data_IF_670922893517
#
_entry.id   IF_670922893517
#
_cell.length_a   1.000
_cell.length_b   1.000
_cell.length_c   1.000
_cell.angle_alpha   90.00
_cell.angle_beta   90.00
_cell.angle_gamma   90.00
#
_symmetry.space_group_name_H-M   'P 1'
#
loop_
_entity.id
_entity.type
_entity.pdbx_description
1 polymer ?
#
# COMPACT_ATOMS: atom_id res chain seq x y z
N UNK A 1 -35.47 -43.29 -35.22
CA UNK A 1 -34.34 -43.90 -34.24
C UNK A 1 -33.38 -44.45 -34.43
N UNK A 2 -31.91 -43.68 -34.37
CA UNK A 2 -30.78 -44.95 -34.98
C UNK A 2 -29.62 -44.46 -33.49
N UNK A 3 -29.18 -45.95 -33.37
CA UNK A 3 -27.77 -46.45 -33.19
C UNK A 3 -26.92 -45.12 -32.08
N UNK A 4 -26.04 -45.82 -31.40
CA UNK A 4 -25.19 -46.05 -30.73
C UNK A 4 -24.59 -47.16 -29.28
N UNK A 5 -24.03 -48.26 -29.79
CA UNK A 5 -22.78 -48.90 -30.34
C UNK A 5 -22.03 -48.14 -29.18
N UNK A 6 -21.55 -48.99 -28.46
CA UNK A 6 -20.00 -48.94 -27.71
C UNK A 6 -19.06 -49.22 -28.43
N UNK A 7 -17.46 -48.47 -27.46
CA UNK A 7 -16.09 -48.70 -27.41
C UNK A 7 -15.45 -47.94 -26.63
N UNK A 8 -15.01 -48.47 -25.90
CA UNK A 8 -13.83 -49.33 -25.45
C UNK A 8 -12.33 -48.79 -25.87
N UNK A 9 -11.64 -48.72 -24.90
CA UNK A 9 -10.01 -48.00 -24.70
C UNK A 9 -9.04 -48.48 -26.17
N UNK A 10 -8.35 -48.13 -26.05
CA UNK A 10 -6.76 -48.03 -26.38
C UNK A 10 -5.76 -47.42 -25.73
N UNK A 11 -5.04 -48.06 -25.15
CA UNK A 11 -3.68 -47.52 -24.61
C UNK A 11 -2.49 -47.48 -25.65
N UNK A 12 -1.76 -46.31 -26.06
CA UNK A 12 -0.26 -46.52 -26.43
C UNK A 12 0.20 -45.46 -25.57
N UNK A 13 1.35 -45.51 -24.98
CA UNK A 13 2.81 -46.39 -25.31
C UNK A 13 3.85 -45.18 -26.09
N UNK A 14 4.37 -43.74 -24.89
CA UNK A 14 5.27 -43.35 -25.14
C UNK A 14 6.16 -43.06 -23.93
N UNK A 15 7.17 -43.96 -23.73
CA UNK A 15 8.44 -43.75 -24.44
C UNK A 15 9.58 -42.99 -23.45
N UNK A 16 9.69 -43.72 -22.93
CA UNK A 16 11.12 -43.38 -21.86
C UNK A 16 12.22 -43.26 -22.47
N UNK A 17 12.98 -42.55 -22.31
CA UNK A 17 14.73 -42.55 -23.14
C UNK A 17 15.64 -41.96 -21.83
N UNK A 18 15.79 -42.64 -21.05
CA UNK A 18 16.80 -42.82 -19.89
C UNK A 18 18.58 -41.96 -19.93
N UNK A 19 18.86 -40.81 -20.32
CA UNK A 19 19.60 -40.23 -20.34
C UNK A 19 20.55 -39.94 -18.88
N UNK A 20 21.29 -41.18 -19.29
CA UNK A 20 22.65 -41.01 -17.91
C UNK A 20 23.33 -39.66 -17.58
N UNK A 21 23.21 -39.26 -16.60
CA UNK A 21 23.57 -38.35 -16.28
C UNK A 21 25.03 -38.43 -15.37
N UNK A 22 26.48 -38.49 -15.58
CA UNK A 22 26.90 -38.66 -14.72
C UNK A 22 27.30 -37.34 -13.44
N UNK A 23 27.21 -37.67 -12.20
CA UNK A 23 27.16 -37.01 -11.44
C UNK A 23 29.04 -36.67 -11.28
N UNK A 24 29.26 -35.36 -11.42
CA UNK A 24 30.08 -34.91 -11.16
C UNK A 24 29.87 -34.08 -9.72
N UNK A 25 30.97 -33.80 -8.80
CA UNK A 25 31.03 -33.30 -7.28
C UNK A 25 31.04 -31.63 -7.41
N UNK A 26 30.05 -31.28 -7.92
CA UNK A 26 29.96 -29.57 -8.28
C UNK A 26 30.38 -28.95 -6.48
N UNK A 27 31.52 -28.24 -6.26
CA UNK A 27 32.38 -27.44 -5.33
C UNK A 27 30.79 -26.51 -4.90
N UNK A 28 30.79 -26.88 -3.36
CA UNK A 28 29.49 -25.82 -2.42
C UNK A 28 30.25 -24.48 -2.72
N UNK A 29 29.29 -23.84 -3.51
CA UNK A 29 29.24 -22.21 -4.29
C UNK A 29 27.98 -21.97 -2.55
N UNK A 30 28.72 -20.93 -2.12
CA UNK A 30 27.84 -20.40 -0.62
C UNK A 30 26.60 -19.72 -1.23
N UNK A 31 25.75 -19.76 -0.36
CA UNK A 31 24.40 -19.17 -0.94
C UNK A 31 24.44 -18.11 -0.52
N UNK A 32 23.22 -17.22 -1.00
CA UNK A 32 23.00 -15.56 -0.85
C UNK A 32 23.39 -15.40 0.51
N UNK A 33 24.10 -14.29 0.67
CA UNK A 33 24.78 -13.29 1.96
C UNK A 33 22.99 -12.88 2.45
N UNK A 34 22.99 -13.21 3.95
CA UNK A 34 21.67 -12.38 4.47
C UNK A 34 22.13 -10.67 4.01
N UNK A 35 21.33 -9.76 4.09
CA UNK A 35 21.38 -8.82 4.20
C UNK A 35 22.30 -8.41 5.45
N UNK A 36 23.53 -7.56 5.73
CA UNK A 36 24.74 -7.23 6.40
C UNK A 36 23.56 -6.21 7.81
N UNK A 37 23.16 -6.91 8.68
CA UNK A 37 22.97 -6.31 10.02
C UNK A 37 23.97 -5.28 10.35
N UNK A 38 23.66 -4.01 10.30
CA UNK A 38 23.95 -3.07 10.36
C UNK A 38 24.36 -2.99 12.31
N UNK A 39 25.99 -3.57 11.96
CA UNK A 39 26.83 -3.53 12.88
C UNK A 39 27.29 -2.33 13.77
N UNK A 40 26.73 -1.72 14.40
CA UNK A 40 27.75 -0.56 14.91
C UNK A 40 29.08 -0.58 15.76
N UNK A 41 29.86 -0.54 14.94
CA UNK A 41 31.09 -0.22 15.63
C UNK A 41 30.80 -0.05 16.93
N UNK A 42 31.36 -0.24 18.32
CA UNK A 42 31.74 -0.04 19.26
C UNK A 42 32.69 0.53 19.71
N UNK A 43 32.89 2.05 19.36
CA UNK A 43 33.51 2.85 19.86
C UNK A 43 32.87 4.68 20.72
N UNK A 44 33.03 4.40 22.01
CA UNK A 44 32.17 5.52 22.65
C UNK A 44 32.42 6.73 22.72
N UNK A 45 31.56 7.46 21.86
CA UNK A 45 31.89 8.81 21.83
C UNK A 45 30.15 9.48 22.33
N UNK A 46 29.42 10.05 23.38
CA UNK A 46 27.99 9.87 23.70
C UNK A 46 27.65 11.67 22.62
N UNK A 47 27.01 11.29 21.32
CA UNK A 47 26.09 11.87 20.54
C UNK A 47 25.30 12.23 20.80
N UNK A 48 24.74 13.73 21.32
CA UNK A 48 23.43 14.20 22.07
C UNK A 48 21.95 13.37 21.25
N UNK A 49 21.70 12.18 21.69
CA UNK A 49 20.58 12.01 21.35
C UNK A 49 19.50 12.37 20.63
N UNK A 50 19.24 13.49 20.16
CA UNK A 50 17.83 14.69 20.37
C UNK A 50 18.20 15.05 18.98
N UNK A 51 18.84 14.86 17.74
CA UNK A 51 18.51 15.74 16.64
C UNK A 51 17.04 14.82 15.91
N UNK A 52 16.47 15.80 15.93
CA UNK A 52 14.81 15.09 15.04
C UNK A 52 15.55 14.85 13.56
N UNK A 53 15.58 13.96 13.57
CA UNK A 53 15.66 13.95 11.67
C UNK A 53 14.76 14.16 11.46
N UNK A 54 14.16 15.27 11.17
CA UNK A 54 13.08 15.78 10.32
C UNK A 54 13.18 14.91 8.37
N UNK A 55 12.37 14.13 8.31
CA UNK A 55 12.44 13.88 7.26
C UNK A 55 11.46 14.67 6.25
N UNK A 56 11.62 15.24 5.07
CA UNK A 56 11.00 16.09 4.48
C UNK A 56 9.76 15.03 3.75
N UNK A 57 8.60 15.77 3.33
CA UNK A 57 7.29 15.53 2.75
C UNK A 57 8.12 15.76 0.81
N UNK A 58 7.62 14.67 0.01
CA UNK A 58 7.69 15.00 -1.58
C UNK A 58 6.44 14.89 -2.18
N UNK A 59 7.08 16.07 -3.24
CA UNK A 59 5.62 16.58 -3.90
C UNK A 59 6.51 16.40 -5.71
N UNK A 60 5.59 15.77 -6.34
CA UNK A 60 5.24 15.18 -7.84
C UNK A 60 4.49 16.42 -8.30
N UNK A 61 4.84 17.44 -8.75
CA UNK A 61 4.10 18.06 -9.93
C UNK A 61 3.43 17.21 -11.19
N UNK A 62 2.24 17.87 -11.76
CA UNK A 62 1.93 17.88 -13.09
C UNK A 62 2.97 18.29 -13.81
N UNK A 63 2.95 17.24 -15.09
CA UNK A 63 4.43 17.35 -16.25
C UNK A 63 4.36 18.82 -16.69
N UNK A 64 5.40 19.64 -16.88
CA UNK A 64 5.31 20.66 -17.80
C UNK A 64 4.71 21.23 -18.65
N UNK A 65 4.08 22.09 -18.96
CA UNK A 65 3.46 21.89 -19.89
C UNK A 65 1.58 21.19 -20.30
N UNK A 66 1.56 20.52 -18.96
CA UNK A 66 0.08 19.95 -18.88
C UNK A 66 -0.98 20.44 -17.30
N UNK A 67 -1.73 20.43 -17.84
CA UNK A 67 -2.89 21.33 -16.38
C UNK A 67 -3.18 19.82 -15.20
N UNK A 68 -2.82 20.28 -14.25
CA UNK A 68 -3.15 20.09 -13.08
C UNK A 68 -4.26 19.42 -12.92
N UNK A 69 -4.73 18.33 -13.17
CA UNK A 69 -6.07 17.51 -13.11
C UNK A 69 -6.87 16.43 -12.22
N UNK A 70 -5.50 16.10 -11.41
CA UNK A 70 -5.95 14.71 -10.41
C UNK A 70 -5.07 15.27 -9.38
N UNK A 71 -4.91 15.01 -8.48
CA UNK A 71 -3.96 14.37 -7.31
C UNK A 71 -4.18 13.39 -6.75
N UNK A 72 -3.03 12.60 -6.53
CA UNK A 72 -2.34 11.30 -5.92
C UNK A 72 -2.17 11.52 -4.07
N UNK A 73 -2.05 11.58 -3.21
CA UNK A 73 -2.02 11.40 -2.02
C UNK A 73 -1.59 10.06 -1.52
N UNK A 74 -0.15 9.93 -1.47
CA UNK A 74 0.37 8.20 -1.19
C UNK A 74 1.33 8.11 0.07
N UNK A 75 0.91 7.19 1.15
CA UNK A 75 1.39 7.33 2.36
C UNK A 75 2.45 6.10 2.24
N UNK A 76 3.29 6.27 2.74
CA UNK A 76 4.63 5.11 2.43
C UNK A 76 4.64 4.15 4.35
N UNK A 77 5.24 2.81 3.81
CA UNK A 77 4.91 1.77 4.77
C UNK A 77 6.08 2.29 6.38
N UNK A 78 5.44 1.74 6.75
CA UNK A 78 6.58 2.05 8.03
C UNK A 78 8.10 1.71 8.23
N UNK A 79 8.43 2.87 8.57
CA UNK A 79 10.48 3.36 8.52
C UNK A 79 10.60 3.46 7.09
N UNK A 80 9.66 3.89 6.43
CA UNK A 80 10.21 4.67 4.87
C UNK A 80 9.54 6.24 4.88
N UNK A 81 9.57 6.89 4.19
CA UNK A 81 9.42 8.27 3.70
C UNK A 81 8.89 8.43 2.29
N UNK A 82 8.35 9.96 2.11
CA UNK A 82 8.50 10.64 0.94
C UNK A 82 9.26 9.98 -0.24
N UNK A 83 10.38 10.70 -0.01
CA UNK A 83 10.91 10.77 -0.90
C UNK A 83 11.60 9.28 -1.54
N UNK A 84 11.47 8.17 -0.92
CA UNK A 84 11.50 6.98 -1.36
C UNK A 84 11.04 6.62 -2.59
N UNK A 85 9.49 7.27 -2.95
CA UNK A 85 8.84 6.77 -4.18
C UNK A 85 8.94 7.83 -4.96
N UNK A 86 9.85 8.67 -4.97
CA UNK A 86 10.37 9.55 -6.12
C UNK A 86 11.18 9.01 -7.22
N UNK A 87 11.43 9.07 -8.74
CA UNK A 87 11.76 9.06 -9.28
C UNK A 87 13.65 8.10 -9.59
N UNK A 88 14.29 9.02 -8.52
CA UNK A 88 15.48 9.08 -8.08
C UNK A 88 15.41 8.11 -6.13
N UNK A 89 14.06 7.62 -5.87
CA UNK A 89 14.15 7.20 -4.93
C UNK A 89 14.61 5.71 -4.77
N UNK A 90 15.24 5.15 -3.50
CA UNK A 90 15.71 3.75 -2.78
C UNK A 90 14.97 2.42 -3.95
N UNK A 91 13.88 2.51 -3.90
CA UNK A 91 12.41 1.74 -4.20
C UNK A 91 12.07 1.40 -5.73
N UNK A 92 12.64 2.30 -6.43
CA UNK A 92 12.41 2.19 -8.09
C UNK A 92 11.27 1.63 -8.47
N UNK A 93 10.34 2.16 -7.99
CA UNK A 93 9.09 1.70 -8.44
C UNK A 93 8.36 2.71 -9.80
N UNK A 94 7.79 2.20 -10.73
CA UNK A 94 7.09 2.16 -11.99
C UNK A 94 6.06 3.10 -11.56
N UNK A 95 5.98 4.29 -10.14
CA UNK A 95 4.53 4.57 -10.19
C UNK A 95 4.36 5.89 -11.02
N UNK A 96 3.08 6.00 -11.32
CA UNK A 96 2.45 6.94 -12.22
C UNK A 96 3.06 8.25 -12.45
N UNK A 97 3.18 8.60 -11.19
CA UNK A 97 4.14 10.47 -11.08
C UNK A 97 5.48 10.07 -11.43
N UNK A 98 6.06 8.72 -11.55
CA UNK A 98 7.42 8.88 -12.20
C UNK A 98 7.50 9.26 -13.64
N UNK A 99 8.37 9.84 -14.33
CA UNK A 99 8.93 10.36 -15.62
C UNK A 99 8.91 9.04 -16.20
N UNK A 100 8.80 8.90 -17.19
CA UNK A 100 8.62 7.79 -18.22
C UNK A 100 7.38 7.32 -19.71
N UNK A 101 7.23 6.45 -20.08
CA UNK A 101 6.28 6.23 -20.92
C UNK A 101 4.85 6.01 -20.49
N UNK A 102 4.88 5.54 -19.14
CA UNK A 102 3.36 5.42 -18.13
C UNK A 102 3.33 6.37 -17.07
N UNK A 103 3.61 7.43 -17.41
CA UNK A 103 3.32 8.87 -16.49
C UNK A 103 2.06 9.33 -16.80
N UNK A 104 1.28 9.47 -15.95
CA UNK A 104 0.17 10.58 -15.82
C UNK A 104 0.35 11.54 -15.83
N UNK A 105 0.83 12.76 -16.88
CA UNK A 105 1.02 13.85 -17.08
C UNK A 105 0.25 14.97 -16.40
N UNK A 106 -0.67 14.84 -16.22
CA UNK A 106 -1.96 15.87 -15.64
C UNK A 106 -1.88 15.17 -13.87
N UNK A 107 -1.33 14.53 -13.54
CA UNK A 107 -1.29 13.99 -12.17
C UNK A 107 0.07 15.02 -11.00
N UNK A 108 -0.25 15.48 -9.99
CA UNK A 108 0.09 15.69 -9.33
C UNK A 108 0.17 14.65 -7.95
N UNK A 109 1.45 14.20 -7.49
CA UNK A 109 1.63 13.61 -6.12
C UNK A 109 2.00 13.89 -5.10
N UNK A 110 1.41 13.79 -4.15
CA UNK A 110 1.49 14.42 -2.66
C UNK A 110 1.72 13.13 -2.08
N UNK A 111 3.55 13.15 -1.31
CA UNK A 111 4.46 11.81 -0.37
C UNK A 111 4.12 12.49 0.63
N UNK A 112 3.61 12.42 1.36
CA UNK A 112 3.75 13.16 3.08
C UNK A 112 4.49 11.82 3.81
N UNK A 113 6.21 12.67 4.29
CA UNK A 113 6.33 11.60 5.71
C UNK A 113 5.94 11.69 6.58
N UNK A 114 5.54 10.11 7.41
CA UNK A 114 5.43 10.29 8.47
C UNK A 114 6.52 10.90 9.51
N UNK A 115 6.14 11.07 11.04
CA UNK A 115 6.37 11.91 12.03
C UNK A 115 7.58 10.89 12.68
N UNK A 116 8.83 10.96 13.08
CA UNK A 116 9.71 9.94 13.63
C UNK A 116 9.53 9.86 15.33
N UNK A 117 8.98 8.34 15.16
CA UNK A 117 8.06 8.06 16.61
C UNK A 117 9.04 6.83 17.29
N UNK A 118 9.18 6.92 18.31
CA UNK A 118 9.75 5.30 19.49
C UNK A 118 8.72 4.85 19.47
N UNK A 119 9.18 3.33 19.43
CA UNK A 119 8.31 2.26 19.33
C UNK A 119 8.41 1.93 20.63
N UNK A 120 6.65 1.24 20.97
CA UNK A 120 7.18 0.59 22.81
C UNK A 120 8.65 -0.42 22.78
N UNK A 121 9.08 -0.93 21.55
CA UNK A 121 9.67 -2.32 21.51
C UNK A 121 11.39 -1.62 21.58
N UNK A 122 11.38 -0.11 21.29
CA UNK A 122 12.29 1.10 21.43
C UNK A 122 13.15 1.02 20.05
N UNK A 123 12.90 0.40 18.88
CA UNK A 123 12.94 0.78 17.88
C UNK A 123 12.45 3.06 17.13
N UNK A 124 13.22 3.55 16.87
CA UNK A 124 12.61 4.85 16.39
C UNK A 124 13.01 4.76 14.84
N UNK A 125 11.41 5.49 14.12
CA UNK A 125 11.59 5.33 13.47
C UNK A 125 9.79 6.12 12.33
N UNK A 126 10.34 6.58 11.19
CA UNK A 126 8.66 7.30 10.65
C UNK A 126 7.86 6.21 10.88
N UNK A 127 6.25 6.87 11.02
CA UNK A 127 5.62 6.07 12.08
C UNK A 127 4.16 7.01 11.45
N UNK A 128 3.28 6.66 10.93
CA UNK A 128 1.99 6.90 11.22
C UNK A 128 0.97 7.43 12.01
N UNK A 129 1.64 6.29 13.52
CA UNK A 129 0.69 6.11 14.74
C UNK A 129 1.88 5.43 15.26
N UNK A 130 1.71 5.41 16.91
CA UNK A 130 2.54 4.84 17.64
C UNK A 130 1.92 3.33 17.87
N UNK A 131 2.92 2.04 17.62
CA UNK A 131 2.17 0.59 17.30
C UNK A 131 2.03 -0.20 19.06
N UNK A 132 0.78 -0.38 19.56
CA UNK A 132 0.98 -1.40 20.76
C UNK A 132 2.05 -2.16 21.12
N UNK A 133 2.11 -3.18 20.10
CA UNK A 133 3.29 -4.14 20.47
C UNK A 133 4.00 -4.33 18.53
N UNK A 134 5.41 -5.04 19.14
CA UNK A 134 6.06 -5.78 17.98
C UNK A 134 4.95 -6.93 17.32
N UNK A 135 4.87 -6.86 15.81
CA UNK A 135 4.52 -7.68 15.16
C UNK A 135 2.27 -7.59 15.29
N UNK A 136 2.36 -6.25 16.01
CA UNK A 136 0.89 -6.32 15.91
C UNK A 136 0.18 -5.14 15.33
N UNK A 137 -0.72 -4.95 15.03
CA UNK A 137 -1.79 -4.01 13.67
C UNK A 137 -2.38 -3.38 14.32
N UNK A 138 -2.21 -2.47 16.13
CA UNK A 138 -2.92 -2.00 16.74
C UNK A 138 -2.52 -0.90 17.06
N UNK A 139 -2.70 0.48 17.20
CA UNK A 139 -2.76 1.38 17.30
C UNK A 139 -2.71 1.56 19.15
N UNK A 140 -1.45 1.59 19.66
CA UNK A 140 -0.58 2.18 20.95
C UNK A 140 -0.47 3.51 21.41
N UNK A 141 -0.45 4.45 20.60
CA UNK A 141 -0.86 6.11 20.87
C UNK A 141 -1.33 6.51 20.32
N UNK A 142 -2.73 7.35 20.65
CA UNK A 142 -3.84 7.69 20.27
C UNK A 142 -3.16 9.50 20.04
N UNK A 143 -2.19 9.83 20.75
CA UNK A 143 -1.47 10.99 20.39
C UNK A 143 -1.26 11.45 19.29
N UNK A 144 -0.25 10.46 18.81
CA UNK A 144 0.43 10.40 17.40
C UNK A 144 -0.94 10.42 16.72
N UNK A 145 -1.89 9.18 16.47
CA UNK A 145 -2.97 8.87 15.45
C UNK A 145 -3.72 10.26 15.51
N UNK A 146 -3.76 11.03 16.52
CA UNK A 146 -4.98 11.99 16.27
C UNK A 146 -3.91 13.65 15.93
N UNK A 147 -2.81 13.32 15.73
CA UNK A 147 -1.79 14.35 15.14
C UNK A 147 -1.56 14.26 13.89
N UNK A 148 -1.45 12.78 13.42
CA UNK A 148 -1.27 12.53 12.29
C UNK A 148 -2.58 12.81 11.17
N UNK A 149 -3.82 12.35 11.93
CA UNK A 149 -5.29 12.76 11.54
C UNK A 149 -5.14 14.27 10.98
N UNK A 150 -5.19 15.06 11.95
CA UNK A 150 -5.11 16.67 11.43
C UNK A 150 -4.11 17.21 10.30
N UNK A 151 -3.28 16.64 10.11
CA UNK A 151 -2.22 17.24 9.24
C UNK A 151 -2.74 16.24 8.18
N UNK A 152 -3.21 14.99 7.94
CA UNK A 152 -3.56 14.58 6.81
C UNK A 152 -4.66 15.20 5.92
N UNK A 153 -5.49 15.49 7.37
CA UNK A 153 -7.13 16.11 6.87
C UNK A 153 -6.48 17.28 6.14
N UNK A 154 -5.89 17.95 7.32
CA UNK A 154 -5.36 19.89 6.64
C UNK A 154 -4.77 19.91 4.87
N UNK A 155 -4.05 18.57 4.67
CA UNK A 155 -3.71 18.46 3.28
C UNK A 155 -4.42 18.33 2.40
N UNK A 156 -5.53 17.25 2.99
CA UNK A 156 -6.30 16.45 2.09
C UNK A 156 -7.52 17.96 1.49
N UNK A 157 -8.03 18.42 2.42
CA UNK A 157 -8.91 19.81 2.04
C UNK A 157 -7.70 20.52 1.21
N UNK A 158 -6.82 21.31 1.77
CA UNK A 158 -5.68 22.40 0.76
C UNK A 158 -6.42 21.22 -0.77
N UNK A 159 -5.83 19.96 -0.98
CA UNK A 159 -5.64 19.31 -2.00
C UNK A 159 -6.48 19.24 -3.09
N UNK A 160 -8.04 19.28 -1.91
CA UNK A 160 -9.28 19.35 -2.72
C UNK A 160 -9.49 20.99 -3.27
N UNK A 161 -9.27 22.03 -2.69
CA UNK A 161 -9.32 23.36 -2.78
C UNK A 161 -8.16 23.55 -3.54
N UNK A 162 -7.31 22.96 -3.93
CA UNK A 162 -6.68 23.27 -5.33
C UNK A 162 -7.17 22.77 -6.68
N UNK A 163 -7.95 21.54 -6.61
CA UNK A 163 -8.39 20.83 -7.64
C UNK A 163 -9.86 21.80 -7.79
N UNK A 164 -10.21 21.70 -6.75
CA UNK A 164 -12.28 22.66 -7.16
C UNK A 164 -12.75 21.54 -6.93
N UNK A 165 -12.43 20.06 -6.86
CA UNK A 165 -13.57 19.00 -6.89
C UNK A 165 -12.85 17.60 -6.42
N UNK A 166 -12.94 17.31 -5.26
CA UNK A 166 -12.45 16.05 -4.60
C UNK A 166 -12.55 14.71 -5.45
N UNK A 167 -13.33 15.01 -6.21
CA UNK A 167 -13.88 13.42 -7.12
C UNK A 167 -12.08 13.44 -7.90
N UNK A 168 -11.53 14.67 -8.13
CA UNK A 168 -10.22 14.39 -8.98
C UNK A 168 -8.94 13.97 -7.45
N UNK A 169 -9.10 13.85 -6.04
CA UNK A 169 -8.53 13.56 -5.55
C UNK A 169 -8.31 12.38 -5.25
N UNK A 170 -7.42 11.61 -5.22
CA UNK A 170 -7.05 9.96 -4.77
C UNK A 170 -6.45 9.91 -3.23
N UNK A 171 -6.81 8.93 -2.56
CA UNK A 171 -5.97 8.80 -1.49
C UNK A 171 -5.42 7.32 -1.56
N UNK A 172 -4.08 6.75 -1.46
CA UNK A 172 -3.45 5.64 -0.89
C UNK A 172 -2.44 5.59 -0.32
N UNK A 173 -1.65 4.01 0.11
CA UNK A 173 -0.53 4.12 0.79
C UNK A 173 -0.33 2.65 0.67
N UNK A 174 0.95 2.11 1.27
CA UNK A 174 1.42 0.93 1.42
C UNK A 174 1.39 0.19 2.81
N UNK A 175 1.53 -0.60 3.41
CA UNK A 175 1.44 -1.43 4.54
C UNK A 175 1.40 -0.55 5.79
N UNK A 176 1.28 0.41 6.78
CA UNK A 176 0.93 1.18 8.04
C UNK A 176 0.18 2.31 7.22
N UNK A 177 0.70 2.75 5.86
CA UNK A 177 0.45 4.27 5.51
C UNK A 177 -1.07 3.26 4.67
N UNK A 178 -1.17 2.10 4.24
CA UNK A 178 -1.86 1.99 3.45
C UNK A 178 -3.48 1.95 4.56
N UNK A 179 -3.13 1.55 6.35
CA UNK A 179 -4.15 1.80 6.86
C UNK A 179 -4.67 3.35 7.10
N UNK A 180 -3.58 3.91 7.63
CA UNK A 180 -3.64 5.72 7.72
C UNK A 180 -4.60 5.78 6.80
N UNK A 181 -3.92 5.96 5.33
CA UNK A 181 -4.75 6.71 4.40
C UNK A 181 -5.98 5.89 4.16
N UNK A 182 -6.58 4.74 4.09
CA UNK A 182 -8.09 4.62 4.36
C UNK A 182 -8.55 5.00 5.45
N UNK A 183 -8.38 4.77 6.74
CA UNK A 183 -8.82 5.85 7.81
C UNK A 183 -9.13 7.35 7.64
N UNK A 184 -8.26 7.82 6.81
CA UNK A 184 -8.32 9.11 6.23
C UNK A 184 -9.38 9.14 5.40
N UNK A 185 -9.24 8.38 4.21
CA UNK A 185 -10.16 8.17 3.60
C UNK A 185 -11.64 8.12 3.78
N UNK A 186 -12.00 7.18 4.67
CA UNK A 186 -13.22 6.68 5.18
C UNK A 186 -13.80 8.07 5.97
N UNK A 187 -13.20 8.93 6.39
CA UNK A 187 -13.66 10.18 7.19
C UNK A 187 -14.03 10.94 6.67
N UNK A 188 -13.25 11.37 5.00
CA UNK A 188 -13.62 12.47 4.40
C UNK A 188 -14.02 12.45 2.91
N UNK A 189 -14.32 10.86 2.46
CA UNK A 189 -14.65 10.82 1.26
C UNK A 189 -15.87 11.41 0.96
N UNK A 190 -17.34 10.86 1.77
CA UNK A 190 -18.84 11.45 2.00
C UNK A 190 -18.84 13.38 1.76
N UNK A 191 -17.51 13.43 2.74
CA UNK A 191 -17.82 14.96 2.88
C UNK A 191 -16.99 16.19 1.35
N UNK A 192 -15.91 15.32 0.87
CA UNK A 192 -15.31 16.21 -0.05
C UNK A 192 -15.43 15.53 -0.95
N UNK A 193 -16.14 14.33 -1.53
CA UNK A 193 -16.53 13.45 -2.52
C UNK A 193 -15.26 13.02 -3.35
N UNK A 194 -14.99 12.40 -2.36
CA UNK A 194 -13.24 11.98 -2.85
C UNK A 194 -13.06 10.57 -3.91
N UNK A 195 -12.06 10.86 -5.04
CA UNK A 195 -12.37 10.32 -6.09
C UNK A 195 -11.72 8.94 -6.19
N UNK A 196 -11.61 8.44 -5.19
CA UNK A 196 -10.89 7.27 -5.03
C UNK A 196 -9.69 6.59 -3.98
N UNK A 197 -9.73 5.09 -3.63
CA UNK A 197 -8.64 4.62 -2.62
C UNK A 197 -8.06 3.42 -2.99
N UNK A 198 -6.69 3.36 -3.17
CA UNK A 198 -5.84 2.59 -3.42
C UNK A 198 -4.98 2.52 -2.64
N UNK A 199 -4.69 1.17 -2.13
CA UNK A 199 -3.68 0.35 -0.95
C UNK A 199 -3.13 -1.08 -1.29
N UNK A 200 -2.17 -1.16 -1.01
CA UNK A 200 -1.36 -2.35 -0.86
C UNK A 200 -0.71 -2.87 0.91
N UNK A 201 -0.84 -4.21 0.91
CA UNK A 201 -0.71 -4.74 2.00
C UNK A 201 -1.10 -3.87 3.27
N UNK A 202 -2.59 -3.94 3.40
CA UNK A 202 -3.21 -3.12 4.43
C UNK A 202 -4.65 -3.79 4.69
N UNK A 203 -5.08 -3.23 5.80
CA UNK A 203 -6.47 -3.81 6.32
C UNK A 203 -7.25 -2.73 6.73
N UNK A 204 -8.86 -2.93 6.88
CA UNK A 204 -9.56 -1.88 7.27
C UNK A 204 -9.97 -0.90 8.32
N UNK A 205 -9.51 -0.15 8.71
CA UNK A 205 -9.77 0.35 9.77
C UNK A 205 -10.19 0.47 10.89
N UNK A 206 -10.31 -0.02 12.28
CA UNK A 206 -11.65 0.06 12.87
C UNK A 206 -11.43 0.85 14.58
N UNK A 207 -12.29 0.89 15.10
CA UNK A 207 -12.15 0.90 16.58
C UNK A 207 -11.37 0.13 17.20
N UNK A 208 -12.03 -1.08 17.37
CA UNK A 208 -10.97 -2.35 18.36
C UNK A 208 -9.64 -2.26 18.01
N UNK A 209 -8.93 -1.81 16.78
CA UNK A 209 -7.55 -1.49 16.75
C UNK A 209 -7.12 -0.45 16.91
N UNK A 210 -7.80 0.33 17.42
CA UNK A 210 -7.56 2.06 18.20
C UNK A 210 -8.11 2.71 17.23
N UNK A 211 -8.33 3.08 16.41
CA UNK A 211 -8.81 4.03 14.94
C UNK A 211 -9.74 4.60 15.81
N UNK A 212 -10.13 5.24 16.59
CA UNK A 212 -11.48 5.38 17.51
C UNK A 212 -12.41 6.75 16.09
N UNK A 213 -13.83 5.98 15.81
CA UNK A 213 -14.41 6.61 15.31
C UNK A 213 -14.19 5.98 13.82
N UNK A 214 -13.71 4.92 13.54
CA UNK A 214 -13.16 4.44 12.23
C UNK A 214 -15.05 3.20 11.57
N UNK A 215 -14.85 2.86 12.52
CA UNK A 215 -16.31 1.97 12.93
C UNK A 215 -17.64 2.82 12.20
N UNK A 216 -17.82 3.90 13.03
CA UNK A 216 -18.91 4.71 12.56
C UNK A 216 -18.21 5.43 10.80
N UNK A 217 -17.12 5.97 10.91
CA UNK A 217 -16.71 6.44 9.53
C UNK A 217 -17.70 5.76 8.31
N UNK A 218 -17.10 3.81 8.45
CA UNK A 218 -17.20 2.92 7.30
C UNK A 218 -18.36 3.02 7.23
N UNK A 219 -19.75 3.19 8.36
CA UNK A 219 -20.82 3.29 8.11
C UNK A 219 -21.32 3.97 7.60
N UNK A 220 -20.97 5.42 7.77
CA UNK A 220 -21.37 6.78 7.01
C UNK A 220 -20.87 6.54 5.76
N UNK A 221 -20.28 6.34 5.04
CA UNK A 221 -19.41 5.64 3.75
C UNK A 221 -20.25 4.84 2.90
N UNK A 222 -20.74 3.62 3.74
CA UNK A 222 -21.99 2.09 3.03
C UNK A 222 -23.06 2.97 2.86
N UNK A 223 -23.71 4.05 3.70
CA UNK A 223 -24.56 4.82 3.62
C UNK A 223 -24.81 5.69 2.70
N UNK A 224 -23.63 6.16 2.41
CA UNK A 224 -23.71 7.36 1.15
C UNK A 224 -23.85 6.67 -0.49
N UNK A 225 -24.97 6.27 -0.90
CA UNK A 225 -24.93 5.68 -2.04
C UNK A 225 -23.85 6.14 -3.79
N UNK A 226 -23.99 7.43 -3.46
CA UNK A 226 -23.10 8.42 -4.26
C UNK A 226 -21.45 7.82 -4.40
N UNK A 227 -21.21 7.72 -2.80
CA UNK A 227 -19.82 7.76 -2.42
C UNK A 227 -19.37 6.70 -2.10
N UNK A 228 -20.03 5.27 -1.57
CA UNK A 228 -19.96 4.09 -2.10
C UNK A 228 -19.57 3.48 -2.85
N UNK A 229 -20.28 3.98 -4.64
CA UNK A 229 -19.35 3.45 -5.60
C UNK A 229 -18.11 3.88 -6.25
N UNK A 230 -17.61 4.67 -5.38
CA UNK A 230 -16.21 5.17 -6.05
C UNK A 230 -14.93 3.81 -5.66
N UNK A 231 -13.99 4.02 -6.81
CA UNK A 231 -13.29 2.73 -6.40
C UNK A 231 -12.11 3.14 -4.96
N UNK A 232 -12.50 1.77 -4.39
CA UNK A 232 -11.51 1.17 -2.76
C UNK A 232 -10.88 0.11 -3.57
N UNK A 233 -9.89 0.49 -4.10
CA UNK A 233 -9.05 -1.46 -4.40
C UNK A 233 -7.70 -1.91 -3.52
N UNK A 234 -7.81 -2.54 -2.74
CA UNK A 234 -6.59 -3.20 -2.02
C UNK A 234 -6.08 -4.35 -2.58
N UNK A 235 -4.69 -4.42 -2.51
CA UNK A 235 -3.97 -5.28 -3.09
C UNK A 235 -3.25 -6.64 -1.96
N UNK A 236 -3.36 -7.39 -1.36
CA UNK A 236 -3.38 -8.02 -0.11
C UNK A 236 -2.52 -9.25 -0.08
N UNK A 237 -1.71 -9.63 0.22
CA UNK A 237 -0.34 -10.88 0.54
C UNK A 237 -1.16 -11.82 0.98
N UNK A 238 -1.66 -13.29 0.41
CA UNK A 238 -2.59 -14.24 1.43
C UNK A 238 -1.40 -15.22 2.16
N UNK A 239 -0.13 -14.83 1.87
CA UNK A 239 0.96 -15.60 2.51
C UNK A 239 1.85 -14.88 3.63
N UNK A 240 1.46 -13.01 3.87
CA UNK A 240 1.78 -12.35 4.67
C UNK A 240 1.22 -13.10 6.11
N UNK A 241 2.29 -13.31 6.87
CA UNK A 241 2.40 -14.12 8.26
C UNK A 241 2.40 -13.08 9.35
N UNK A 242 3.47 -11.93 9.52
CA UNK A 242 4.20 -11.46 10.00
C UNK A 242 3.77 -9.86 10.17
N UNK A 243 3.56 -9.46 9.09
CA UNK A 243 3.41 -7.96 9.30
C UNK A 243 1.86 -7.71 9.05
N UNK A 244 1.50 -7.80 8.24
CA UNK A 244 -0.12 -7.50 8.30
C UNK A 244 -0.94 -8.91 7.64
N UNK A 245 -1.35 -9.67 8.77
CA UNK A 245 -1.38 -11.24 8.61
C UNK A 245 -2.66 -11.78 7.88
N UNK A 246 -2.86 -12.11 6.65
CA UNK A 246 -3.64 -12.01 6.11
C UNK A 246 -5.37 -12.74 6.94
N UNK A 247 -4.99 -13.81 7.43
CA UNK A 247 -5.56 -14.69 8.14
C UNK A 247 -6.60 -14.32 9.51
N UNK A 248 -6.10 -13.59 9.84
CA UNK A 248 -6.72 -12.86 11.43
C UNK A 248 -6.63 -11.51 11.66
N UNK A 249 -5.63 -10.53 10.72
CA UNK A 249 -5.91 -9.46 10.43
C UNK A 249 -6.91 -9.22 8.75
N UNK A 250 -6.25 -9.09 7.87
CA UNK A 250 -6.92 -8.75 6.25
C UNK A 250 -8.13 -9.18 6.25
N UNK A 251 -8.48 -10.49 5.91
CA UNK A 251 -9.78 -11.01 5.99
C UNK A 251 -10.53 -10.55 6.85
N UNK A 252 -10.52 -10.77 7.81
CA UNK A 252 -11.95 -10.45 8.87
C UNK A 252 -12.03 -8.48 8.68
N UNK A 253 -11.43 -8.15 8.49
CA UNK A 253 -11.23 -6.54 8.41
C UNK A 253 -11.98 -6.09 7.48
N UNK A 254 -11.71 -6.95 5.88
CA UNK A 254 -12.63 -6.93 4.49
C UNK A 254 -14.44 -7.34 4.78
N UNK A 255 -14.36 -7.82 5.36
CA UNK A 255 -16.15 -8.47 5.67
C UNK A 255 -16.60 -7.52 6.19
N UNK A 256 -16.30 -6.24 7.00
CA UNK A 256 -17.22 -5.38 7.31
C UNK A 256 -17.33 -4.29 5.89
N UNK A 257 -16.30 -4.21 5.08
CA UNK A 257 -16.41 -3.30 4.00
C UNK A 257 -17.19 -4.13 2.58
N UNK A 258 -17.28 -5.39 2.69
CA UNK A 258 -18.19 -6.23 1.63
C UNK A 258 -19.24 -5.38 1.64
N UNK A 259 -19.90 -4.63 1.85
CA UNK A 259 -20.81 -3.76 1.53
C UNK A 259 -20.90 -2.91 0.45
N UNK A 260 -19.64 -2.39 0.28
CA UNK A 260 -19.23 -1.02 -0.52
C UNK A 260 -18.78 -1.80 -2.15
N UNK A 261 -19.78 -1.16 -2.86
CA UNK A 261 -19.87 -1.67 -4.58
C UNK A 261 -18.53 -1.11 -5.23
N UNK A 262 -17.63 -0.40 -5.09
CA UNK A 262 -16.56 0.16 -5.15
C UNK A 262 -15.24 -0.69 -4.51
N UNK A 263 -15.63 -1.50 -3.75
CA UNK A 263 -14.40 -2.43 -3.54
C UNK A 263 -14.13 -3.19 -4.09
N UNK A 264 -12.43 -3.49 -4.33
CA UNK A 264 -11.72 -4.21 -5.66
C UNK A 264 -10.61 -4.85 -4.41
N UNK A 265 -11.01 -6.35 -4.22
CA UNK A 265 -9.34 -6.98 -3.52
C UNK A 265 -9.15 -8.15 -4.61
N UNK A 266 -7.35 -7.22 -4.69
CA UNK A 266 -6.57 -8.60 -5.30
C UNK A 266 -5.85 -9.08 -4.60
N UNK A 267 -6.31 -10.39 -4.11
CA UNK A 267 -5.43 -11.23 -3.44
C UNK A 267 -4.01 -11.79 -4.07
N UNK A 268 -2.96 -11.48 -3.99
CA UNK A 268 -1.51 -12.36 -4.24
C UNK A 268 -0.95 -13.10 -3.08
N UNK A 269 -0.47 -14.44 -4.03
CA UNK A 269 0.20 -15.24 -3.29
C UNK A 269 1.88 -15.76 -3.63
N UNK A 270 2.46 -16.00 -2.96
CA UNK A 270 4.01 -16.07 -3.00
C UNK A 270 4.61 -14.85 -2.72
N UNK A 271 4.09 -13.58 -2.12
CA UNK A 271 4.85 -12.66 -1.84
C UNK A 271 5.27 -12.01 -0.24
N UNK A 272 4.63 -12.57 0.23
CA UNK A 272 4.71 -12.51 2.15
C UNK A 272 4.29 -10.85 1.74
N UNK A 273 5.15 -9.91 3.07
CA UNK A 273 4.88 -9.13 2.93
C UNK A 273 6.14 -7.90 1.93
N UNK A 274 6.40 -8.58 0.89
CA UNK A 274 7.32 -7.72 0.18
C UNK A 274 6.26 -7.03 -0.93
N UNK A 275 6.52 -5.73 -0.73
CA UNK A 275 5.35 -4.90 -2.01
C UNK A 275 5.82 -4.56 -3.21
N UNK A 276 7.45 -4.59 -3.98
CA UNK A 276 7.65 -4.66 -4.84
C UNK A 276 7.35 -3.79 -5.81
N UNK A 277 7.43 -3.96 -7.36
CA UNK A 277 6.83 -3.43 -8.37
C UNK A 277 5.66 -3.51 -8.56
N UNK A 278 4.80 -4.50 -7.47
CA UNK A 278 3.55 -5.25 -7.90
C UNK A 278 2.64 -3.97 -7.09
N UNK A 279 3.21 -3.03 -6.21
CA UNK A 279 2.42 -2.10 -5.68
C UNK A 279 2.21 -1.17 -6.68
N UNK A 280 2.90 -0.44 -7.14
CA UNK A 280 2.77 0.04 -8.56
C UNK A 280 1.88 -0.08 -10.08
N UNK A 281 1.50 -1.53 -9.84
CA UNK A 281 1.09 -1.84 -10.77
C UNK A 281 -1.01 -1.63 -10.28
N UNK A 282 -0.92 -1.47 -9.08
CA UNK A 282 -2.56 -1.37 -8.49
C UNK A 282 -2.66 -0.21 -8.53
N UNK A 283 -1.42 0.83 -8.30
CA UNK A 283 -1.91 2.34 -8.63
C UNK A 283 -2.26 2.51 -9.79
N UNK A 284 -1.30 2.57 -10.62
CA UNK A 284 -1.36 2.51 -11.86
C UNK A 284 -2.43 2.32 -12.56
N UNK A 285 -3.55 0.54 -12.39
CA UNK A 285 -3.96 0.38 -12.79
C UNK A 285 -6.08 0.80 -12.53
N UNK A 286 -5.49 1.61 -10.79
CA UNK A 286 -6.68 1.93 -10.48
C UNK A 286 -6.95 3.29 -11.10
N UNK A 287 -5.84 4.21 -11.28
CA UNK A 287 -5.40 5.70 -11.90
C UNK A 287 -6.18 5.36 -13.73
N UNK A 288 -5.67 4.47 -14.28
CA UNK A 288 -5.98 4.41 -15.66
C UNK A 288 -7.63 3.82 -15.98
N UNK A 289 -8.28 3.64 -14.50
CA UNK A 289 -9.70 3.16 -14.55
C UNK A 289 -9.89 3.48 -14.37
N UNK A 290 -9.91 5.17 -13.48
CA UNK A 290 -10.87 6.13 -13.03
C UNK A 290 -10.03 7.41 -12.87
N UNK A 291 -9.03 7.60 -13.58
CA UNK A 291 -8.44 9.00 -13.83
C UNK A 291 -7.75 9.21 -14.95
N UNK A 292 -8.07 8.48 -16.13
CA UNK A 292 -8.13 8.14 -17.58
C UNK A 292 -7.26 9.30 -18.29
N UNK A 293 -8.30 10.38 -17.68
CA UNK A 293 -7.91 12.16 -18.23
C UNK A 293 -6.61 12.91 -17.65
N UNK A 294 -6.12 11.85 -16.54
CA UNK A 294 -4.61 12.42 -16.21
C UNK A 294 -3.68 11.92 -16.93
N UNK A 295 -4.02 11.05 -18.55
CA UNK A 295 -2.67 10.23 -18.83
C UNK A 295 -3.37 11.26 -20.22
N UNK A 296 -4.04 12.13 -20.40
CA UNK A 296 -3.93 12.72 -21.51
C UNK A 296 -2.97 13.89 -21.98
#
# INVERSE_FOLDING_TARGET
MAHRKARAAQYLAAGFLLASFSWAPSTFVSGPRRPERCRRSATSALVPDDAEVVLEDAEVEAAAGHQHCCTMVYLHGFSRCGPEYLPKGRLGFCMPWVPGGDRARGLRAVLPTASCLRQPWGETGTSWYGYAAPNHNRVGDAESLRATRRRLDSMVHAEVERLGDGRRLFLGGASQGCVMALDVYIRLAVELRLGGFVGSVGFVPTDSKGFTGADRALRCLLADSEQAVRPLWLQCAMDDFDAVPWRSVVAPSLRRAEGLPGLQIRQVAGRGHGIEDWEAHIVNDLLRAHAAYAYA
#
